data_IF_327929262027
#
_entry.id   IF_327929262027
#
_cell.length_a   1.000
_cell.length_b   1.000
_cell.length_c   1.000
_cell.angle_alpha   90.00
_cell.angle_beta   90.00
_cell.angle_gamma   90.00
#
_symmetry.space_group_name_H-M   'P 1'
#
loop_
_entity.id
_entity.type
_entity.pdbx_description
1 polymer ?
#
# COMPACT_ATOMS: atom_id res chain seq x y z
N UNK A 1 -8.09 7.26 -11.97
CA UNK A 1 -8.13 5.56 -11.14
C UNK A 1 -9.84 5.17 -11.07
N UNK A 2 -9.79 3.66 -11.86
CA UNK A 2 -11.07 3.01 -11.49
C UNK A 2 -11.15 2.62 -10.31
N UNK A 3 -12.63 3.01 -10.07
CA UNK A 3 -13.05 2.57 -8.46
C UNK A 3 -14.37 1.62 -8.85
N UNK A 4 -14.28 1.18 -7.37
CA UNK A 4 -15.56 -0.18 -7.95
C UNK A 4 -16.57 0.85 -7.27
N UNK A 5 -17.72 -0.09 -7.48
CA UNK A 5 -19.65 0.92 -7.90
C UNK A 5 -19.54 1.19 -6.40
N UNK A 6 -19.18 0.33 -5.08
CA UNK A 6 -19.52 0.72 -4.06
C UNK A 6 -18.03 1.26 -3.38
N UNK A 7 -17.40 1.53 -3.44
CA UNK A 7 -15.72 2.04 -3.24
C UNK A 7 -15.91 3.13 -1.65
N UNK A 8 -16.73 4.19 -2.08
CA UNK A 8 -16.73 4.75 -0.84
C UNK A 8 -17.42 4.13 0.77
N UNK A 9 -18.26 3.93 0.20
CA UNK A 9 -18.86 2.57 1.81
C UNK A 9 -18.03 1.51 1.96
N UNK A 10 -17.10 1.10 0.81
CA UNK A 10 -16.60 -0.07 1.32
C UNK A 10 -14.89 -0.04 2.07
N UNK A 11 -14.38 0.86 1.69
CA UNK A 11 -13.69 1.81 2.48
C UNK A 11 -14.03 2.18 3.96
N UNK A 12 -14.90 2.77 3.97
CA UNK A 12 -15.20 2.97 5.91
C UNK A 12 -16.17 1.80 5.97
N UNK A 13 -16.15 1.00 5.39
CA UNK A 13 -16.42 -0.44 6.17
C UNK A 13 -15.12 -1.05 6.50
N UNK A 14 -14.19 -1.08 5.50
CA UNK A 14 -12.85 -1.50 5.65
C UNK A 14 -12.14 -1.20 7.27
N UNK A 15 -12.27 0.25 7.07
CA UNK A 15 -11.99 1.17 8.91
C UNK A 15 -12.66 1.29 9.48
N UNK A 16 -13.91 0.56 9.65
CA UNK A 16 -14.69 0.97 10.46
C UNK A 16 -13.96 0.86 12.36
N UNK A 17 -13.95 1.66 13.24
CA UNK A 17 -13.38 1.63 14.69
C UNK A 17 -11.92 2.42 14.23
N UNK A 18 -11.20 2.45 12.92
CA UNK A 18 -9.84 2.92 12.75
C UNK A 18 -10.11 4.70 11.78
N UNK A 19 -10.58 5.32 12.60
CA UNK A 19 -10.48 6.91 12.09
C UNK A 19 -9.03 7.09 11.63
N UNK A 20 -8.53 6.77 12.46
CA UNK A 20 -7.30 7.67 12.61
C UNK A 20 -6.10 7.04 11.10
N UNK A 21 -6.31 5.46 11.01
CA UNK A 21 -6.27 5.09 10.06
C UNK A 21 -6.45 5.10 8.61
N UNK A 22 -8.00 5.25 8.37
CA UNK A 22 -9.28 5.86 7.62
C UNK A 22 -8.41 7.45 6.88
N UNK A 23 -7.88 8.17 7.85
CA UNK A 23 -7.20 8.97 7.26
C UNK A 23 -5.79 9.40 6.29
N UNK A 24 -5.13 8.25 7.74
CA UNK A 24 -4.48 7.74 6.76
C UNK A 24 -4.09 7.46 5.02
N UNK A 25 -5.12 6.39 5.05
CA UNK A 25 -5.59 5.84 3.85
C UNK A 25 -5.68 6.62 2.64
N UNK A 26 -6.90 7.35 2.81
CA UNK A 26 -7.10 9.17 2.52
C UNK A 26 -6.07 10.21 1.20
N UNK A 27 -5.19 9.93 2.81
CA UNK A 27 -3.92 10.43 1.92
C UNK A 27 -3.14 9.87 0.75
N UNK A 28 -2.86 8.73 1.31
CA UNK A 28 -2.20 8.18 0.71
C UNK A 28 -3.19 7.58 -1.11
N UNK A 29 -4.26 7.50 -0.92
CA UNK A 29 -5.30 6.88 -2.42
C UNK A 29 -5.02 8.11 -3.33
N UNK A 30 -4.97 9.52 -2.71
CA UNK A 30 -5.02 10.93 -3.15
C UNK A 30 -3.89 10.71 -3.87
N UNK A 31 -2.47 10.36 -3.17
CA UNK A 31 -1.09 10.65 -4.03
C UNK A 31 -1.26 9.39 -5.18
N UNK A 32 -1.86 8.21 -4.86
CA UNK A 32 -1.54 7.01 -5.89
C UNK A 32 -2.58 7.79 -6.85
N UNK A 33 -3.94 7.86 -6.22
CA UNK A 33 -4.46 8.14 -7.32
C UNK A 33 -3.93 9.59 -8.73
N UNK A 34 -3.00 10.28 -8.22
CA UNK A 34 -2.43 11.75 -8.72
C UNK A 34 -1.26 10.98 -9.72
N UNK A 35 -0.80 9.95 -9.00
CA UNK A 35 0.97 9.38 -9.75
C UNK A 35 0.04 8.61 -10.71
N UNK A 36 -0.96 7.59 -10.48
CA UNK A 36 -0.95 6.85 -11.21
C UNK A 36 -2.55 6.37 -11.79
N UNK A 37 -2.69 7.25 -12.47
CA UNK A 37 -4.47 7.93 -13.25
C UNK A 37 -5.02 6.66 -13.84
N UNK A 38 -4.47 5.76 -14.33
CA UNK A 38 -4.63 4.67 -15.16
C UNK A 38 -5.10 3.33 -14.34
N UNK A 39 -4.62 3.51 -12.97
CA UNK A 39 -4.71 2.18 -12.33
C UNK A 39 -6.50 2.12 -11.91
N UNK A 40 -6.12 1.27 -11.19
CA UNK A 40 -7.52 0.93 -10.37
C UNK A 40 -7.36 0.47 -8.84
N UNK A 41 -8.93 0.17 -8.27
CA UNK A 41 -8.47 -0.35 -6.95
C UNK A 41 -9.38 -0.95 -6.71
N UNK A 42 -9.06 -1.79 -6.11
CA UNK A 42 -10.48 -2.99 -5.26
C UNK A 42 -10.11 -3.25 -3.16
N UNK A 43 -11.17 -3.01 -3.12
CA UNK A 43 -11.03 -2.93 -1.48
C UNK A 43 -11.79 -4.75 -1.39
N UNK A 44 -10.76 -5.12 -0.75
CA UNK A 44 -10.92 -6.60 -0.15
C UNK A 44 -10.96 -6.99 1.46
N UNK A 45 -10.91 -7.93 1.63
CA UNK A 45 -11.86 -8.05 3.02
C UNK A 45 -10.20 -7.27 4.12
N UNK A 46 -9.04 -7.90 3.61
CA UNK A 46 -8.03 -7.89 4.46
C UNK A 46 -6.92 -6.51 4.08
N UNK A 47 -7.19 -6.17 2.63
CA UNK A 47 -6.23 -5.09 2.26
C UNK A 47 -7.36 -4.71 0.87
N UNK A 48 -6.54 -3.40 1.01
CA UNK A 48 -7.16 -2.58 -0.38
C UNK A 48 -6.05 -2.72 -1.89
N UNK A 49 -6.55 -2.97 -2.35
CA UNK A 49 -5.63 -3.61 -3.50
C UNK A 49 -4.97 -2.69 -4.53
N UNK A 50 -4.58 -2.05 -5.22
CA UNK A 50 -3.72 -1.05 -6.39
C UNK A 50 -3.06 -1.71 -7.34
N UNK A 51 -3.96 -1.72 -8.12
CA UNK A 51 -3.32 -2.37 -9.23
C UNK A 51 -3.13 -1.75 -10.74
N UNK A 52 -2.28 -1.86 -11.63
CA UNK A 52 -2.18 -1.32 -13.14
C UNK A 52 -2.94 -2.98 -13.45
N UNK A 53 -2.08 -2.89 -14.97
CA UNK A 53 -2.28 -4.49 -15.79
C UNK A 53 -2.42 -5.46 -14.10
N UNK A 54 -1.48 -5.04 -13.19
CA UNK A 54 -1.30 -6.78 -12.44
C UNK A 54 -1.22 -5.70 -10.47
N UNK A 55 -1.30 -6.32 -9.61
CA UNK A 55 -1.47 -5.95 -8.50
C UNK A 55 0.25 -5.14 -8.37
N UNK A 56 0.22 -3.92 -7.58
CA UNK A 56 1.47 -3.66 -7.71
C UNK A 56 1.77 -2.95 -5.79
N UNK A 57 0.96 -2.94 -5.40
CA UNK A 57 0.95 -2.34 -4.32
C UNK A 57 -0.49 -2.53 -3.51
N UNK A 58 -0.36 -2.44 -2.06
CA UNK A 58 -2.13 -2.62 -1.25
C UNK A 58 -1.51 -1.64 0.10
N UNK A 59 -2.69 -1.23 0.80
CA UNK A 59 -2.82 -0.85 2.07
C UNK A 59 -4.20 -1.78 2.85
N UNK A 60 -3.34 -2.02 4.56
CA UNK A 60 -3.97 -2.52 5.18
C UNK A 60 -3.86 -2.00 6.41
N UNK A 61 -4.67 -2.74 7.28
CA UNK A 61 -4.23 -2.52 8.71
C UNK A 61 -3.39 -3.64 9.33
N UNK A 62 -2.85 -3.42 10.50
CA UNK A 62 -1.69 -4.90 11.08
C UNK A 62 -2.18 -5.51 11.88
N UNK A 63 -2.45 -6.68 11.08
CA UNK A 63 -3.06 -7.80 11.84
C UNK A 63 -1.98 -8.10 12.76
N UNK A 64 -0.70 -8.38 13.22
CA UNK A 64 -0.20 -8.49 13.68
C UNK A 64 1.39 -8.00 14.63
N UNK A 65 0.73 -6.79 15.05
CA UNK A 65 1.30 -5.27 15.85
C UNK A 65 2.65 -5.86 16.44
N UNK A 66 3.84 -5.51 16.43
CA UNK A 66 5.04 -5.70 16.85
C UNK A 66 5.02 -4.52 18.47
N UNK A 67 5.51 -4.94 19.23
CA UNK A 67 5.60 -3.75 20.36
C UNK A 67 6.50 -2.62 19.65
N UNK A 68 7.24 -2.58 18.99
CA UNK A 68 7.80 -1.31 18.54
C UNK A 68 7.37 -0.33 17.65
N UNK A 69 6.04 -1.09 16.66
CA UNK A 69 4.97 -0.35 15.70
C UNK A 69 4.59 0.49 16.29
N UNK A 70 4.16 1.92 15.61
CA UNK A 70 2.86 2.85 15.97
C UNK A 70 1.86 2.46 16.33
N UNK A 71 0.99 2.75 18.00
CA UNK A 71 0.08 2.32 17.93
C UNK A 71 -1.15 2.86 16.78
N UNK A 72 -1.27 3.70 15.87
CA UNK A 72 -1.82 3.93 14.68
C UNK A 72 -0.93 3.99 13.86
N UNK A 73 -1.22 3.10 12.66
CA UNK A 73 -0.02 2.79 11.57
C UNK A 73 -1.03 2.43 10.75
N UNK A 74 -1.08 2.54 9.34
CA UNK A 74 -1.22 1.64 8.14
C UNK A 74 -0.07 1.46 7.60
N UNK A 75 -0.14 -0.37 6.71
CA UNK A 75 0.77 -1.39 6.02
C UNK A 75 0.43 -0.76 4.83
N UNK A 76 1.72 -0.13 4.25
CA UNK A 76 2.02 -0.54 2.78
C UNK A 76 2.98 -1.61 2.16
N UNK A 77 2.26 -2.62 1.25
CA UNK A 77 2.37 -3.47 0.66
C UNK A 77 3.11 -3.25 -0.28
N UNK A 78 4.38 -3.83 -1.09
CA UNK A 78 4.41 -3.90 -2.40
C UNK A 78 5.68 -4.64 -2.91
N UNK A 79 5.41 -5.03 -4.13
CA UNK A 79 6.83 -5.96 -4.76
C UNK A 79 7.65 -5.39 -5.52
N UNK A 80 8.66 -5.67 -5.34
CA UNK A 80 9.73 -5.10 -6.11
C UNK A 80 11.23 -6.33 -6.52
N UNK A 81 11.90 -6.45 -7.51
CA UNK A 81 12.76 -7.32 -7.50
C UNK A 81 13.65 -7.15 -6.99
N UNK A 82 13.89 -6.54 -6.06
CA UNK A 82 15.08 -6.75 -5.21
C UNK A 82 14.61 -6.55 -3.86
N UNK A 83 15.67 -7.04 -2.72
CA UNK A 83 15.25 -6.37 -1.48
C UNK A 83 15.25 -4.69 -1.14
N UNK A 84 14.54 -4.46 -0.61
CA UNK A 84 14.95 -2.79 -0.46
C UNK A 84 15.95 -2.74 0.76
N UNK A 85 16.58 -1.68 1.00
CA UNK A 85 17.68 -1.96 2.09
C UNK A 85 17.16 0.03 2.88
N UNK A 86 16.26 -0.30 3.44
CA UNK A 86 15.68 0.57 4.32
C UNK A 86 15.16 0.57 5.48
N UNK A 87 15.54 1.74 6.64
CA UNK A 87 15.18 1.15 7.90
C UNK A 87 13.26 1.76 8.11
N UNK A 88 12.19 2.05 6.87
CA UNK A 88 11.62 2.04 6.94
C UNK A 88 10.68 1.11 6.55
N UNK A 89 11.59 -0.48 6.00
CA UNK A 89 11.15 -1.20 5.49
C UNK A 89 11.06 -2.10 7.07
N UNK A 90 9.38 -2.14 7.42
CA UNK A 90 9.29 -3.16 8.80
C UNK A 90 9.68 -4.39 8.38
N UNK A 91 9.26 -5.09 7.59
CA UNK A 91 9.16 -6.75 7.35
C UNK A 91 9.29 -6.57 5.50
N UNK A 92 10.34 -7.89 5.24
CA UNK A 92 10.68 -8.10 3.46
C UNK A 92 10.27 -9.63 3.53
N UNK A 93 10.03 -9.93 2.63
CA UNK A 93 10.16 -11.82 2.03
C UNK A 93 10.66 -11.84 0.94
N UNK A 94 10.55 -12.80 0.12
CA UNK A 94 11.00 -13.50 -1.47
C UNK A 94 9.54 -14.25 -1.51
N UNK A 95 8.76 -14.50 -1.66
CA UNK A 95 7.99 -15.72 -2.06
C UNK A 95 8.56 -16.80 -2.97
N UNK A 96 8.80 -15.79 -4.33
CA UNK A 96 9.54 -15.93 -4.85
C UNK A 96 10.89 -16.02 -5.44
N UNK A 97 11.76 -15.96 -6.44
CA UNK A 97 13.51 -15.74 -6.67
C UNK A 97 12.72 -14.49 -7.53
N UNK A 98 13.47 -13.24 -7.06
CA UNK A 98 13.25 -12.71 -7.57
C UNK A 98 12.32 -11.25 -7.38
N UNK A 99 11.27 -11.90 -6.83
CA UNK A 99 10.24 -10.88 -6.36
C UNK A 99 10.20 -11.03 -4.58
N UNK A 100 10.20 -9.84 -4.20
CA UNK A 100 10.63 -9.60 -2.90
C UNK A 100 9.05 -8.73 -2.52
N UNK A 101 8.72 -8.78 -1.52
CA UNK A 101 7.32 -8.24 -0.46
C UNK A 101 8.11 -7.34 0.23
N UNK A 102 7.66 -6.24 -0.04
CA UNK A 102 8.01 -5.16 1.27
C UNK A 102 6.73 -4.99 2.03
N UNK A 103 6.38 -4.70 3.71
CA UNK A 103 5.88 -3.87 4.22
C UNK A 103 6.44 -2.24 4.81
N UNK A 104 5.97 -1.39 4.96
CA UNK A 104 6.06 -0.03 5.31
C UNK A 104 4.87 0.60 5.89
N UNK A 105 5.86 0.67 7.10
CA UNK A 105 4.74 1.37 8.35
C UNK A 105 3.95 2.93 7.74
N UNK A 106 3.62 3.81 7.83
CA UNK A 106 2.75 5.10 7.54
C UNK A 106 1.89 5.30 8.56
N UNK A 107 2.69 5.71 9.65
CA UNK A 107 1.86 6.40 10.94
C UNK A 107 1.36 7.80 10.79
N UNK A 108 2.18 8.87 9.50
CA UNK A 108 1.97 10.36 9.49
C UNK A 108 1.60 10.37 8.13
N UNK A 109 0.52 11.14 7.96
CA UNK A 109 0.92 11.87 6.64
C UNK A 109 2.32 12.25 5.34
N UNK A 110 2.72 12.80 6.61
CA UNK A 110 4.05 13.51 6.47
C UNK A 110 4.85 12.13 5.88
N UNK A 111 4.57 10.99 6.10
CA UNK A 111 5.38 9.86 5.71
C UNK A 111 5.09 9.67 3.90
N UNK A 112 3.45 9.91 3.39
CA UNK A 112 3.67 9.52 2.03
C UNK A 112 4.26 10.67 1.63
N UNK A 113 5.46 10.60 0.84
CA UNK A 113 6.62 11.50 0.56
C UNK A 113 7.17 10.91 -0.78
N UNK A 114 7.90 11.81 -1.18
CA UNK A 114 8.38 11.30 -2.40
C UNK A 114 9.29 10.23 -2.49
N UNK A 115 9.91 9.83 -1.53
CA UNK A 115 10.78 8.65 -1.03
C UNK A 115 9.60 7.02 -1.56
N UNK A 116 8.96 7.40 -0.75
CA UNK A 116 7.74 6.49 -0.64
C UNK A 116 6.94 6.44 -1.87
N UNK A 117 6.78 7.44 -2.66
CA UNK A 117 5.92 7.47 -4.05
C UNK A 117 6.88 7.14 -5.05
N UNK A 118 8.36 7.35 -4.91
CA UNK A 118 9.20 6.70 -6.17
C UNK A 118 9.17 5.37 -5.81
N UNK A 119 9.53 4.54 -4.45
CA UNK A 119 9.08 3.32 -3.89
C UNK A 119 7.57 2.27 -5.17
N UNK A 120 7.00 3.18 -4.68
CA UNK A 120 5.69 2.47 -5.62
C UNK A 120 5.64 2.70 -7.02
N UNK A 121 5.94 3.89 -7.43
CA UNK A 121 6.42 3.74 -9.14
C UNK A 121 7.37 2.48 -9.59
N UNK A 122 8.40 2.25 -8.84
CA UNK A 122 9.05 1.11 -9.15
C UNK A 122 8.33 0.07 -8.78
N UNK A 123 7.53 -0.60 -7.67
CA UNK A 123 6.36 -1.39 -7.33
C UNK A 123 5.59 -1.49 -9.42
N UNK A 124 5.21 -0.26 -9.89
CA UNK A 124 4.37 -0.31 -10.65
C UNK A 124 5.01 -0.40 -11.90
N UNK A 125 6.43 -0.46 -12.33
CA UNK A 125 7.52 -0.46 -13.28
C UNK A 125 7.51 -2.08 -13.28
N UNK A 126 7.70 -2.37 -12.17
CA UNK A 126 8.22 -4.27 -11.94
C UNK A 126 6.49 -5.12 -12.10
N UNK A 127 5.69 -4.73 -11.90
CA UNK A 127 4.63 -5.57 -11.89
C UNK A 127 3.85 -5.15 -13.21
N UNK A 128 3.97 -3.83 -14.26
CA UNK A 128 3.63 -3.67 -15.32
C UNK A 128 5.31 -4.61 -16.33
N UNK A 129 6.08 -5.08 -15.66
CA UNK A 129 6.85 -6.08 -17.18
C UNK A 129 6.46 -7.27 -16.91
N UNK A 130 5.52 -7.53 -15.89
CA UNK A 130 5.27 -9.39 -15.97
C UNK A 130 4.31 -9.46 -16.87
N UNK A 131 3.99 -10.98 -17.64
CA UNK A 131 3.52 -11.31 -18.85
C UNK A 131 2.31 -11.29 -18.44
#
# INVERSE_FOLDING_TARGET
MELPEHYPADVLFFFDGHPAELALYEALFRAVEAAFPEGSVRVQKTQISFYGRHLFAAASLPVRRRKDWPRTCLVVTMGLSYRLDSPRVAAASEPYPGRWTHHILVSEEGQIDGELMGWLQEAWDFAESKR
#
